data_IF_438607491416
#
_entry.id   IF_438607491416
#
_cell.length_a   1.000
_cell.length_b   1.000
_cell.length_c   1.000
_cell.angle_alpha   90.00
_cell.angle_beta   90.00
_cell.angle_gamma   90.00
#
_symmetry.space_group_name_H-M   'P 1'
#
loop_
_entity.id
_entity.type
_entity.pdbx_description
1 polymer ?
#
# COMPACT_ATOMS: atom_id res chain seq x y z
N UNK A 1 13.13 12.14 -2.07
CA UNK A 1 12.67 10.81 -1.63
C UNK A 1 11.87 10.50 -0.32
N UNK A 2 10.60 10.16 -0.69
CA UNK A 2 10.03 9.76 0.73
C UNK A 2 10.04 8.37 0.64
N UNK A 3 9.76 7.87 1.95
CA UNK A 3 9.57 6.28 2.15
C UNK A 3 9.27 6.06 3.52
N UNK A 4 7.74 5.51 3.43
CA UNK A 4 7.52 4.72 4.48
C UNK A 4 6.75 3.28 4.92
N UNK A 5 7.30 2.78 5.75
CA UNK A 5 6.89 1.21 6.06
C UNK A 5 6.07 1.18 6.72
N UNK A 6 5.05 0.71 6.69
CA UNK A 6 3.86 0.34 7.48
C UNK A 6 3.77 -1.37 7.48
N UNK A 7 3.45 -1.64 8.88
CA UNK A 7 3.10 -2.59 9.55
C UNK A 7 1.95 -3.08 9.56
N UNK A 8 1.79 -4.77 8.99
CA UNK A 8 0.38 -5.26 8.82
C UNK A 8 -0.09 -5.87 10.37
N UNK A 9 -0.40 -5.02 10.98
CA UNK A 9 -1.11 -5.39 11.83
C UNK A 9 -2.37 -6.47 12.09
N UNK A 10 -3.07 -6.42 11.21
CA UNK A 10 -3.80 -7.25 11.07
C UNK A 10 -3.29 -8.70 10.92
N UNK A 11 -2.21 -8.65 10.00
CA UNK A 11 -1.59 -10.06 9.75
C UNK A 11 -1.06 -10.69 10.74
N UNK A 12 0.25 -9.56 11.90
CA UNK A 12 0.31 -10.22 12.71
C UNK A 12 -0.40 -10.75 13.53
N UNK A 13 -1.41 -9.89 14.02
CA UNK A 13 -2.90 -10.42 14.67
C UNK A 13 -3.24 -11.65 14.26
N UNK A 14 -3.33 -11.98 13.06
CA UNK A 14 -3.36 -13.72 12.99
C UNK A 14 -2.57 -14.52 12.98
N UNK A 15 -1.33 -14.03 12.42
CA UNK A 15 0.10 -15.38 12.93
C UNK A 15 0.79 -15.27 13.94
N UNK A 16 -0.20 -14.18 15.40
CA UNK A 16 0.09 -14.49 16.55
C UNK A 16 -1.06 -15.42 17.13
N UNK A 17 -1.90 -15.61 16.35
CA UNK A 17 -3.09 -16.05 16.84
C UNK A 17 -2.74 -17.71 16.50
N UNK A 18 -2.58 -17.96 15.01
CA UNK A 18 -2.39 -19.31 14.55
C UNK A 18 -0.88 -20.11 14.95
N UNK A 19 -0.04 -18.50 15.59
CA UNK A 19 1.18 -19.39 16.50
C UNK A 19 0.86 -19.89 17.57
N UNK A 20 -0.24 -20.44 18.39
CA UNK A 20 -0.89 -20.70 19.68
C UNK A 20 -1.02 -22.13 19.18
N UNK A 21 -1.48 -22.39 17.89
CA UNK A 21 -1.97 -23.66 17.64
C UNK A 21 -0.71 -24.29 17.14
N UNK A 22 0.39 -23.69 16.35
CA UNK A 22 1.81 -24.52 16.07
C UNK A 22 2.19 -25.13 17.24
N UNK A 23 1.93 -24.12 18.33
CA UNK A 23 2.47 -24.40 20.36
C UNK A 23 2.14 -25.41 20.70
N UNK A 24 0.49 -25.49 20.59
CA UNK A 24 -0.08 -26.63 20.91
C UNK A 24 -0.15 -27.86 20.35
N UNK A 25 0.08 -27.75 19.35
CA UNK A 25 0.30 -28.85 18.22
C UNK A 25 1.72 -30.04 18.38
N UNK A 26 2.31 -28.72 18.68
CA UNK A 26 3.90 -29.53 19.20
C UNK A 26 3.96 -30.04 20.48
N UNK A 27 3.55 -29.16 21.72
CA UNK A 27 3.14 -30.06 23.20
C UNK A 27 2.49 -31.24 22.95
N UNK A 28 1.12 -31.12 22.19
CA UNK A 28 0.02 -32.45 22.44
C UNK A 28 0.89 -33.73 21.26
N UNK A 29 1.52 -33.23 20.10
CA UNK A 29 2.18 -34.52 19.41
C UNK A 29 3.55 -34.71 19.57
N UNK A 30 4.47 -33.57 19.62
CA UNK A 30 5.82 -33.92 19.96
C UNK A 30 6.48 -33.02 18.54
N UNK A 31 7.37 -33.83 18.16
CA UNK A 31 7.86 -33.14 17.27
C UNK A 31 7.53 -34.06 15.32
N UNK A 32 6.01 -33.32 15.76
CA UNK A 32 5.33 -33.70 14.42
C UNK A 32 6.05 -33.12 12.68
N UNK A 33 6.06 -33.70 11.98
CA UNK A 33 6.40 -33.01 10.94
C UNK A 33 5.33 -32.03 9.88
N UNK A 34 4.18 -32.64 10.42
CA UNK A 34 3.27 -31.49 10.08
C UNK A 34 2.91 -30.22 11.11
N UNK A 35 3.28 -30.10 12.34
CA UNK A 35 3.24 -29.18 12.62
C UNK A 35 4.68 -28.14 12.53
N UNK A 36 5.82 -28.57 12.15
CA UNK A 36 6.92 -28.05 11.89
C UNK A 36 6.67 -27.45 10.41
N UNK A 37 6.18 -28.27 9.49
CA UNK A 37 5.56 -27.89 8.29
C UNK A 37 4.90 -26.82 8.11
N UNK A 38 3.60 -26.26 8.97
CA UNK A 38 2.99 -25.47 9.20
C UNK A 38 3.34 -24.25 9.89
N UNK A 39 4.89 -24.61 10.67
CA UNK A 39 5.50 -23.67 11.36
C UNK A 39 6.47 -23.08 10.64
N UNK A 40 6.42 -23.87 9.38
CA UNK A 40 7.84 -23.13 8.71
C UNK A 40 6.85 -22.23 7.34
N UNK A 41 5.81 -22.63 7.08
CA UNK A 41 4.80 -22.07 6.17
C UNK A 41 4.49 -20.72 6.63
N UNK A 42 4.15 -20.83 8.02
CA UNK A 42 3.56 -19.01 8.53
C UNK A 42 4.68 -17.87 8.57
N UNK A 43 5.96 -19.19 8.83
CA UNK A 43 7.16 -18.29 8.81
C UNK A 43 7.32 -17.47 7.86
N UNK A 44 6.95 -18.20 6.41
CA UNK A 44 7.20 -17.52 4.77
C UNK A 44 6.11 -16.54 4.95
N UNK A 45 4.79 -17.03 5.05
CA UNK A 45 3.76 -15.73 5.21
C UNK A 45 4.21 -14.23 5.43
N UNK A 46 4.64 -14.88 6.54
CA UNK A 46 4.80 -13.51 7.71
C UNK A 46 6.36 -12.84 7.15
N UNK A 47 7.16 -13.39 6.01
CA UNK A 47 8.08 -12.71 5.69
C UNK A 47 7.81 -12.13 4.31
N UNK A 48 6.46 -12.81 3.59
CA UNK A 48 6.40 -11.94 2.66
C UNK A 48 5.55 -10.93 2.56
N UNK A 49 4.52 -11.17 3.84
CA UNK A 49 3.98 -9.87 4.39
C UNK A 49 3.64 -8.88 5.29
N UNK A 50 4.85 -8.91 6.07
CA UNK A 50 5.15 -8.13 7.14
C UNK A 50 4.74 -6.83 7.24
N UNK A 51 4.56 -5.69 6.09
CA UNK A 51 4.33 -4.72 5.58
C UNK A 51 4.36 -4.51 4.52
N UNK A 52 3.46 -2.88 4.19
CA UNK A 52 3.19 -2.43 2.99
C UNK A 52 4.46 -1.57 3.18
N UNK A 53 5.61 -1.38 2.14
CA UNK A 53 6.51 -0.27 1.77
C UNK A 53 6.10 1.02 1.00
N UNK A 54 5.64 2.06 0.94
CA UNK A 54 5.59 3.01 0.08
C UNK A 54 6.35 4.34 -0.44
N UNK A 55 7.09 4.06 -1.69
CA UNK A 55 8.43 4.78 -1.81
C UNK A 55 8.11 5.95 -2.73
N UNK A 56 8.03 7.03 -2.82
CA UNK A 56 8.19 8.34 -3.75
C UNK A 56 9.02 8.70 -4.01
N UNK A 57 9.77 8.12 -5.46
CA UNK A 57 10.49 8.82 -5.99
C UNK A 57 10.36 10.22 -6.55
N UNK A 58 11.70 11.02 -6.06
CA UNK A 58 11.29 12.29 -6.83
C UNK A 58 12.17 12.75 -8.19
N UNK A 59 13.36 12.12 -8.35
CA UNK A 59 14.20 12.40 -9.13
C UNK A 59 13.27 11.93 -10.49
N UNK A 60 13.06 10.37 -10.47
CA UNK A 60 12.12 9.58 -11.47
C UNK A 60 10.63 9.42 -11.79
N UNK A 61 10.14 10.51 -11.11
CA UNK A 61 8.63 11.06 -10.81
C UNK A 61 7.94 9.75 -10.83
N UNK A 62 8.42 8.73 -10.19
CA UNK A 62 7.78 7.72 -9.62
C UNK A 62 6.60 7.62 -8.24
N UNK A 63 6.23 6.68 -8.64
CA UNK A 63 5.51 5.97 -7.24
C UNK A 63 5.12 4.89 -7.30
N UNK A 64 6.02 4.27 -5.76
CA UNK A 64 5.84 2.67 -6.17
C UNK A 64 5.83 1.90 -4.77
N UNK A 65 5.35 1.12 -4.57
CA UNK A 65 4.75 -0.01 -3.26
C UNK A 65 4.88 -1.37 -3.29
N UNK A 66 5.34 -1.87 -2.62
CA UNK A 66 5.47 -3.03 -1.86
C UNK A 66 4.93 -3.93 -1.25
N UNK A 67 4.61 -5.06 -0.89
CA UNK A 67 4.47 -5.98 0.13
C UNK A 67 5.97 -6.49 0.89
N UNK A 68 5.85 -6.60 2.00
CA UNK A 68 7.09 -7.32 2.23
C UNK A 68 8.47 -6.82 1.74
N UNK A 69 9.35 -7.67 1.52
CA UNK A 69 10.74 -8.02 0.75
C UNK A 69 10.87 -7.32 -0.45
N UNK A 70 9.74 -6.71 -1.13
CA UNK A 70 9.83 -5.93 -2.08
C UNK A 70 9.84 -6.92 -3.49
N UNK A 71 9.49 -8.10 -3.43
CA UNK A 71 9.42 -8.87 -4.62
C UNK A 71 8.16 -8.33 -5.90
N UNK A 72 7.26 -8.51 -5.29
CA UNK A 72 5.99 -7.74 -6.26
C UNK A 72 5.92 -6.18 -5.71
N UNK A 73 6.75 -5.46 -6.14
CA UNK A 73 6.54 -3.91 -6.40
C UNK A 73 5.81 -3.37 -7.82
N UNK A 74 4.59 -2.49 -7.03
CA UNK A 74 3.78 -1.58 -8.17
C UNK A 74 4.53 -0.77 -8.44
N UNK A 75 5.17 0.66 -9.48
CA UNK A 75 5.60 1.53 -9.91
C UNK A 75 4.21 2.14 -10.86
N UNK A 76 4.36 3.33 -10.64
CA UNK A 76 3.24 3.95 -10.92
C UNK A 76 3.91 5.66 -11.89
N UNK A 77 3.92 6.07 -12.51
CA UNK A 77 4.24 7.42 -13.11
C UNK A 77 3.43 8.64 -12.69
N UNK A 78 3.87 9.81 -12.34
CA UNK A 78 3.56 10.89 -12.17
C UNK A 78 2.89 11.26 -13.61
N UNK A 79 3.37 11.27 -14.57
CA UNK A 79 2.88 11.46 -15.52
C UNK A 79 1.49 11.12 -15.84
N UNK A 80 1.27 9.48 -15.71
CA UNK A 80 -0.29 9.22 -15.76
C UNK A 80 -1.17 9.46 -14.80
N UNK A 81 -0.62 9.99 -13.48
CA UNK A 81 -0.78 10.77 -12.30
C UNK A 81 -2.30 11.83 -12.61
N UNK A 82 -3.70 11.96 -12.85
CA UNK A 82 -4.90 12.86 -12.92
C UNK A 82 -4.64 14.15 -11.44
N UNK A 83 -5.03 12.91 -10.46
CA UNK A 83 -5.67 13.54 -9.27
C UNK A 83 -5.45 12.60 -8.20
N UNK A 84 -4.61 13.42 -6.70
CA UNK A 84 -4.18 13.31 -5.67
C UNK A 84 -5.55 13.68 -4.33
N UNK A 85 -6.03 12.83 -3.55
CA UNK A 85 -7.10 13.35 -2.70
C UNK A 85 -6.83 12.49 -1.60
N UNK A 86 -7.13 12.67 -0.48
CA UNK A 86 -6.26 12.67 0.89
C UNK A 86 -8.10 12.21 1.46
N UNK A 87 -8.61 10.64 1.33
CA UNK A 87 -9.64 10.04 1.67
C UNK A 87 -9.53 9.22 2.97
N UNK A 88 -10.73 9.36 4.01
CA UNK A 88 -10.96 8.53 4.87
C UNK A 88 -11.76 7.08 4.49
N UNK A 89 -11.09 6.18 4.39
CA UNK A 89 -12.10 4.72 4.67
C UNK A 89 -13.21 4.87 5.96
N UNK A 90 -14.46 4.65 5.31
CA UNK A 90 -15.63 3.91 6.56
C UNK A 90 -14.90 2.63 7.14
N UNK A 91 -15.16 2.31 8.42
CA UNK A 91 -15.15 1.15 9.03
C UNK A 91 -15.54 -0.09 7.93
N UNK A 92 -17.03 0.10 7.79
CA UNK A 92 -17.26 -1.17 7.31
C UNK A 92 -16.59 -1.68 5.69
N UNK A 93 -15.94 -0.72 5.01
CA UNK A 93 -14.95 -1.60 4.19
C UNK A 93 -13.91 -2.07 4.66
N UNK A 94 -13.46 -2.55 5.59
CA UNK A 94 -12.43 -3.39 5.89
C UNK A 94 -11.08 -3.21 5.94
N UNK A 95 -9.79 -4.31 5.93
CA UNK A 95 -8.47 -3.82 6.09
C UNK A 95 -8.05 -5.00 4.95
N UNK A 96 -7.48 -4.60 3.97
CA UNK A 96 -6.77 -5.73 3.02
C UNK A 96 -6.56 -4.98 2.02
N UNK A 97 -5.77 -5.95 0.87
CA UNK A 97 -5.55 -5.87 -0.51
C UNK A 97 -7.18 -6.08 -1.53
N UNK A 98 -8.33 -5.47 -2.34
CA UNK A 98 -9.16 -5.68 -2.52
C UNK A 98 -9.03 -4.78 -4.06
N UNK A 99 -10.03 -5.46 -5.02
CA UNK A 99 -10.45 -4.53 -6.25
C UNK A 99 -12.04 -4.34 -5.78
N UNK A 100 -12.85 -2.57 -5.34
CA UNK A 100 -13.39 -2.03 -5.17
C UNK A 100 -14.04 -1.74 -6.96
N UNK A 101 -15.28 -1.28 -6.34
CA UNK A 101 -16.07 -0.54 -7.77
C UNK A 101 -15.42 0.55 -8.29
N UNK A 102 -14.70 1.28 -7.59
CA UNK A 102 -13.66 2.28 -7.59
C UNK A 102 -12.44 2.03 -8.13
N UNK A 103 -12.23 1.05 -7.85
CA UNK A 103 -10.26 0.37 -8.19
C UNK A 103 -9.58 0.09 -7.14
N UNK A 104 -8.32 -0.28 -7.32
CA UNK A 104 -7.39 -1.08 -6.30
C UNK A 104 -7.44 -0.40 -4.94
N UNK A 105 -7.93 -1.32 -4.03
CA UNK A 105 -7.49 -0.73 -2.69
C UNK A 105 -6.51 -1.33 -1.55
N UNK A 106 -5.21 -0.43 -1.51
CA UNK A 106 -4.22 -1.12 -0.85
C UNK A 106 -4.29 -0.98 0.72
N UNK A 107 -4.91 -1.40 1.70
CA UNK A 107 -4.84 -0.81 3.23
C UNK A 107 -4.09 -1.77 3.88
N UNK A 108 -3.18 -1.98 4.65
CA UNK A 108 -2.02 -2.96 5.72
C UNK A 108 -3.14 -2.45 7.13
N UNK A 109 -3.50 -1.50 7.34
CA UNK A 109 -3.68 -0.54 8.87
C UNK A 109 -4.61 0.49 8.50
N UNK A 110 -5.18 0.80 9.44
CA UNK A 110 -6.10 1.88 9.62
C UNK A 110 -6.94 2.71 8.85
N UNK A 111 -7.59 3.62 8.56
CA UNK A 111 -8.72 4.44 8.09
C UNK A 111 -8.38 5.26 6.99
N UNK A 112 -7.03 5.84 7.14
CA UNK A 112 -6.55 6.77 6.32
C UNK A 112 -5.80 6.48 5.18
N UNK A 113 -6.20 7.04 3.98
CA UNK A 113 -5.97 6.51 2.86
C UNK A 113 -5.35 7.72 1.52
N UNK A 114 -4.64 7.67 0.64
CA UNK A 114 -4.58 8.63 -0.53
C UNK A 114 -5.32 7.56 -1.40
N UNK A 115 -6.62 8.51 -2.30
CA UNK A 115 -6.78 7.78 -3.92
C UNK A 115 -5.94 8.60 -4.52
N UNK A 116 -5.42 8.13 -5.47
CA UNK A 116 -4.85 8.43 -6.68
C UNK A 116 -5.22 7.91 -8.02
N UNK A 117 -5.77 9.15 -8.41
CA UNK A 117 -6.97 8.79 -9.79
C UNK A 117 -5.58 8.84 -10.48
N UNK A 118 -5.95 7.49 -12.26
CA UNK A 118 -5.14 7.95 -12.99
C UNK A 118 -5.81 8.67 -14.73
N UNK A 119 -4.74 9.20 -15.06
CA UNK A 119 -5.53 9.81 -16.36
C UNK A 119 -6.18 8.67 -17.53
N UNK A 120 -6.58 7.22 -17.02
CA UNK A 120 -7.21 5.93 -17.89
C UNK A 120 -8.69 5.58 -17.00
N UNK A 121 -8.53 6.74 -15.96
CA UNK A 121 -10.03 6.23 -14.99
C UNK A 121 -9.84 5.17 -14.22
N UNK A 122 -8.23 4.78 -13.77
CA UNK A 122 -8.85 4.34 -13.12
C UNK A 122 -7.34 4.70 -11.60
N UNK A 123 -8.42 3.88 -10.58
CA UNK A 123 -7.97 4.42 -9.23
C UNK A 123 -7.07 3.37 -8.03
N UNK A 124 -6.38 4.26 -7.52
CA UNK A 124 -5.76 3.50 -6.37
C UNK A 124 -6.14 4.08 -5.46
N UNK A 125 -6.44 3.24 -4.26
CA UNK A 125 -6.66 4.11 -2.90
C UNK A 125 -5.27 3.16 -2.14
N UNK A 126 -4.17 4.00 -1.75
CA UNK A 126 -3.37 3.80 -0.86
C UNK A 126 -3.16 3.79 0.74
N UNK A 127 -3.69 2.90 1.47
CA UNK A 127 -4.10 3.32 2.90
C UNK A 127 -2.76 3.65 3.23
N UNK A 128 -2.43 4.09 4.41
CA UNK A 128 -1.56 4.76 4.93
C UNK A 128 -1.67 5.46 6.49
N UNK A 129 -0.92 5.24 7.34
CA UNK A 129 -0.96 6.08 8.69
C UNK A 129 -0.26 7.48 8.49
N UNK A 130 0.59 7.47 7.57
CA UNK A 130 0.99 9.21 7.75
C UNK A 130 0.79 9.48 6.51
N UNK A 131 -0.76 10.14 6.49
CA UNK A 131 -1.69 10.40 5.64
C UNK A 131 -1.01 12.26 4.70
N UNK A 132 -1.14 13.02 5.97
CA UNK A 132 -0.69 13.93 5.82
C UNK A 132 0.86 14.30 4.51
N UNK A 133 1.87 13.43 5.46
CA UNK A 133 3.31 13.23 5.00
C UNK A 133 3.29 13.00 3.59
N UNK A 134 2.32 11.51 3.06
CA UNK A 134 2.35 11.47 1.61
C UNK A 134 1.59 11.82 0.86
N UNK A 135 0.72 12.69 0.94
CA UNK A 135 0.12 13.70 0.46
C UNK A 135 0.77 15.14 0.24
N UNK A 136 1.44 15.79 0.95
CA UNK A 136 2.36 16.46 0.50
C UNK A 136 3.04 16.42 -0.34
N UNK A 137 3.83 15.36 -0.61
CA UNK A 137 5.22 14.73 -1.00
C UNK A 137 4.26 14.15 -2.05
N UNK A 138 3.37 14.45 -2.36
CA UNK A 138 2.24 14.33 -3.75
C UNK A 138 1.67 15.14 -4.51
N UNK A 139 1.53 16.50 -3.75
CA UNK A 139 0.67 17.45 -3.70
C UNK A 139 1.80 18.46 -4.79
N UNK A 140 2.97 18.54 -4.26
CA UNK A 140 4.09 19.34 -4.02
C UNK A 140 4.26 19.57 -6.14
N UNK A 141 4.34 17.86 -6.48
CA UNK A 141 4.75 17.62 -7.62
C UNK A 141 2.85 17.13 -8.24
N UNK A 142 2.13 17.04 -8.43
CA UNK A 142 1.02 17.19 -8.88
C UNK A 142 0.38 18.63 -9.62
N UNK A 143 0.75 19.44 -8.52
CA UNK A 143 0.61 21.13 -8.86
C UNK A 143 1.25 21.60 -9.93
N UNK A 144 2.69 21.56 -9.89
CA UNK A 144 3.77 21.58 -11.08
C UNK A 144 2.92 21.24 -12.65
N UNK A 145 2.19 19.90 -12.62
CA UNK A 145 1.56 19.90 -13.96
C UNK A 145 0.60 20.96 -14.38
N UNK A 146 -0.76 21.03 -13.13
CA UNK A 146 -1.81 21.97 -13.01
C UNK A 146 -1.60 23.79 -13.34
N UNK A 147 0.08 23.97 -13.20
CA UNK A 147 0.56 25.06 -13.73
C UNK A 147 1.34 25.35 -14.94
N UNK A 148 1.76 24.53 -15.34
CA UNK A 148 2.44 23.89 -16.57
C UNK A 148 1.63 24.19 -17.65
N UNK A 149 -0.04 23.00 -17.89
CA UNK A 149 -0.94 22.90 -18.86
C UNK A 149 -1.83 24.08 -19.19
N UNK A 150 -1.78 25.26 -18.13
CA UNK A 150 -2.76 26.07 -17.87
C UNK A 150 -1.45 27.12 -18.71
N UNK A 151 -0.63 26.83 -18.65
CA UNK A 151 0.68 28.27 -19.51
C UNK A 151 0.98 27.90 -20.77
N UNK A 152 0.41 26.71 -20.71
CA UNK A 152 0.69 26.26 -22.31
C UNK A 152 -0.50 26.70 -23.43
N UNK A 153 -1.86 26.31 -22.85
CA UNK A 153 -2.96 26.72 -23.41
C UNK A 153 -3.08 28.38 -23.55
N UNK A 154 -2.78 28.86 -22.74
CA UNK A 154 -2.81 30.06 -22.68
C UNK A 154 -1.91 30.87 -24.01
N UNK A 155 -0.23 30.05 -24.25
CA UNK A 155 0.32 30.70 -25.16
C UNK A 155 -0.32 29.93 -26.77
N UNK A 156 -1.02 29.00 -26.64
CA UNK A 156 -1.57 28.23 -28.25
C UNK A 156 -2.67 28.99 -28.28
N UNK A 157 -3.19 29.72 -27.46
CA UNK A 157 -4.52 31.01 -28.14
C UNK A 157 -4.15 32.08 -28.15
N UNK A 158 -3.12 32.47 -28.27
CA UNK A 158 -2.02 33.63 -28.43
C UNK A 158 -1.61 33.76 -29.67
#
# INVERSE_FOLDING_TARGET
MYQKTQLAWAIWGILAWLSTFVIMGAVLLGHNLGVLAFGIILVLVAFFFYGLTIEVDTQSKQLRWWFGPGIAKKTLSFDDIDEVKAVTNSFRHGIGMRISHDGWVYTVSGFKAIEVSMLDGTKYRLGTADQPGLLDALRDKVKDKSETDIAEEEKSAL
#
